data_IF_961767546710
#
_entry.id   IF_961767546710
#
_cell.length_a   1.000
_cell.length_b   1.000
_cell.length_c   1.000
_cell.angle_alpha   90.00
_cell.angle_beta   90.00
_cell.angle_gamma   90.00
#
_symmetry.space_group_name_H-M   'P 1'
#
loop_
_entity.id
_entity.type
_entity.pdbx_description
1 polymer ?
#
# COMPACT_ATOMS: atom_id res chain seq x y z
N UNK A 1 -27.80 -46.91 41.90
CA UNK A 1 -27.18 -47.63 42.25
C UNK A 1 -25.56 -46.68 42.23
N UNK A 2 -25.35 -46.18 43.42
CA UNK A 2 -24.33 -45.91 44.44
C UNK A 2 -23.03 -46.59 43.74
N UNK A 3 -22.06 -45.92 43.75
CA UNK A 3 -20.77 -46.06 44.27
C UNK A 3 -19.63 -44.63 44.05
N UNK A 4 -19.42 -43.87 45.29
CA UNK A 4 -18.57 -43.20 45.29
C UNK A 4 -17.09 -43.95 45.90
N UNK A 5 -15.85 -43.36 45.30
CA UNK A 5 -15.33 -43.75 46.15
C UNK A 5 -13.92 -42.32 45.55
N UNK A 6 -13.60 -41.66 47.14
CA UNK A 6 -12.95 -40.89 47.22
C UNK A 6 -11.11 -41.07 48.21
N UNK A 7 -10.39 -40.34 47.80
CA UNK A 7 -8.86 -40.35 48.30
C UNK A 7 -7.46 -39.69 47.93
N UNK A 8 -7.52 -38.79 48.01
CA UNK A 8 -6.77 -38.00 49.19
C UNK A 8 -5.42 -37.45 49.33
N UNK A 9 -4.93 -36.61 49.61
CA UNK A 9 -3.94 -35.05 49.75
C UNK A 9 -2.63 -35.96 49.91
N UNK A 10 -1.41 -35.51 49.14
CA UNK A 10 -0.23 -35.60 50.13
C UNK A 10 0.63 -34.15 49.85
N UNK A 11 0.57 -33.35 50.90
CA UNK A 11 1.74 -32.16 50.66
C UNK A 11 3.39 -32.82 50.82
N UNK A 12 4.12 -32.03 49.92
CA UNK A 12 5.24 -32.02 51.07
C UNK A 12 6.16 -30.46 50.51
N UNK A 13 6.36 -29.84 51.43
CA UNK A 13 7.21 -28.61 51.92
C UNK A 13 8.80 -28.50 51.79
N UNK A 14 8.55 -27.19 51.09
CA UNK A 14 10.23 -26.81 51.24
C UNK A 14 11.02 -26.50 52.25
N UNK A 15 11.96 -26.67 52.10
CA UNK A 15 13.05 -25.87 53.38
C UNK A 15 13.68 -24.76 52.98
N UNK A 16 13.43 -23.94 53.77
CA UNK A 16 14.35 -22.78 53.95
C UNK A 16 15.65 -22.61 54.20
N UNK A 17 16.38 -22.13 54.22
CA UNK A 17 17.83 -21.72 54.13
C UNK A 17 18.21 -20.69 54.76
N UNK A 18 18.66 -20.22 56.22
CA UNK A 18 18.89 -18.99 56.68
C UNK A 18 20.34 -18.59 56.66
N UNK A 19 20.67 -17.73 56.60
CA UNK A 19 21.59 -17.36 56.98
C UNK A 19 22.94 -17.25 57.73
N UNK A 20 24.01 -17.02 57.67
CA UNK A 20 25.06 -16.35 58.90
C UNK A 20 25.90 -15.29 58.50
N UNK A 21 25.91 -14.12 59.26
CA UNK A 21 26.46 -12.88 59.24
C UNK A 21 28.38 -13.38 59.81
N UNK A 22 29.27 -12.81 59.00
CA UNK A 22 30.35 -12.69 60.05
C UNK A 22 30.78 -11.38 59.67
N UNK A 23 30.82 -10.65 61.22
CA UNK A 23 31.66 -9.75 61.18
C UNK A 23 33.39 -9.80 61.45
N UNK A 24 34.50 -9.31 60.47
CA UNK A 24 36.05 -8.71 61.22
C UNK A 24 36.07 -7.38 60.66
N UNK A 25 36.60 -6.76 61.58
CA UNK A 25 36.91 -5.61 61.36
C UNK A 25 38.90 -5.51 61.52
N UNK A 26 39.31 -4.11 60.86
CA UNK A 26 40.43 -3.84 60.73
C UNK A 26 41.37 -3.09 59.68
N UNK A 27 41.50 -1.94 60.11
CA UNK A 27 41.98 -0.56 58.75
C UNK A 27 43.45 -1.02 58.74
N UNK A 28 43.87 -0.48 56.96
CA UNK A 28 45.43 -0.43 57.31
C UNK A 28 45.02 0.80 55.76
N UNK A 29 45.25 1.81 55.98
CA UNK A 29 46.85 2.80 55.36
C UNK A 29 46.56 2.92 53.31
N UNK A 30 46.37 4.58 53.49
CA UNK A 30 46.34 5.15 52.17
C UNK A 30 47.56 5.09 51.67
N UNK A 31 47.34 4.58 50.44
CA UNK A 31 48.29 5.27 49.22
C UNK A 31 47.76 5.73 48.32
N UNK A 32 47.85 7.21 48.33
CA UNK A 32 47.24 8.13 47.14
C UNK A 32 48.45 7.52 45.78
N UNK A 33 47.88 7.36 44.80
CA UNK A 33 48.66 6.74 42.99
C UNK A 33 47.86 7.63 42.49
N UNK A 34 48.39 9.11 42.43
CA UNK A 34 47.59 9.74 40.94
C UNK A 34 47.77 8.79 39.87
N UNK A 35 47.17 8.10 39.42
CA UNK A 35 46.97 8.00 37.87
C UNK A 35 46.00 9.24 36.93
N UNK A 36 46.97 9.42 36.53
CA UNK A 36 45.96 11.25 35.65
C UNK A 36 45.14 9.62 34.64
N UNK A 37 44.20 9.78 34.43
CA UNK A 37 42.97 9.29 33.38
C UNK A 37 43.16 10.06 32.39
N UNK A 38 43.72 10.18 31.22
CA UNK A 38 43.33 10.50 30.24
C UNK A 38 42.28 10.06 29.19
N UNK A 39 40.76 11.40 29.93
CA UNK A 39 39.38 10.94 29.21
C UNK A 39 39.84 10.82 27.48
N UNK A 40 39.37 9.60 26.98
CA UNK A 40 39.48 9.63 25.75
C UNK A 40 37.80 10.17 25.51
N UNK A 41 38.01 11.01 25.24
CA UNK A 41 36.66 11.44 24.84
C UNK A 41 36.39 11.16 23.29
N UNK A 42 35.71 9.57 23.60
CA UNK A 42 34.87 9.42 21.88
C UNK A 42 33.70 10.45 21.39
N UNK A 43 33.68 11.41 20.90
CA UNK A 43 32.82 11.58 20.23
C UNK A 43 32.19 11.09 19.29
N UNK A 44 30.80 10.77 19.52
CA UNK A 44 30.05 10.20 19.05
C UNK A 44 29.77 11.20 17.85
N UNK A 45 30.29 11.42 16.73
CA UNK A 45 30.04 12.61 15.86
C UNK A 45 28.73 12.06 15.02
N UNK A 46 27.79 11.76 15.54
CA UNK A 46 26.40 11.61 15.15
C UNK A 46 26.32 12.12 13.73
N UNK A 47 26.62 11.56 12.63
CA UNK A 47 26.30 11.90 11.36
C UNK A 47 24.49 12.73 11.16
N UNK A 48 24.66 13.30 11.88
CA UNK A 48 23.33 14.17 11.22
C UNK A 48 23.23 14.00 9.85
N UNK A 49 22.56 12.95 9.39
CA UNK A 49 21.82 13.43 7.74
C UNK A 49 21.74 14.69 7.23
N UNK A 50 22.26 15.87 6.96
CA UNK A 50 21.50 16.64 6.86
C UNK A 50 20.40 17.32 5.87
N UNK A 51 19.60 17.36 6.35
CA UNK A 51 18.22 17.46 5.52
C UNK A 51 18.22 17.83 3.90
N UNK A 52 17.99 16.62 2.77
CA UNK A 52 18.22 16.82 1.79
C UNK A 52 17.91 18.32 1.14
N UNK A 53 19.10 18.96 0.53
CA UNK A 53 18.81 20.13 0.32
C UNK A 53 18.27 20.38 -1.24
N UNK A 54 17.33 21.61 -1.31
CA UNK A 54 16.81 21.76 -2.77
C UNK A 54 18.06 22.53 -3.66
N UNK A 55 18.31 22.14 -4.49
CA UNK A 55 19.10 23.18 -5.46
C UNK A 55 18.51 24.31 -5.35
N UNK A 56 19.53 25.70 -5.12
CA UNK A 56 19.01 26.72 -5.37
C UNK A 56 18.52 27.65 -6.55
N UNK A 57 17.37 27.55 -6.92
CA UNK A 57 17.03 28.34 -8.53
C UNK A 57 15.51 29.01 -8.09
N UNK A 58 14.88 29.40 -9.19
CA UNK A 58 13.63 29.67 -8.79
C UNK A 58 12.85 28.75 -8.99
N UNK A 59 11.71 28.70 -8.15
CA UNK A 59 10.86 27.35 -7.61
C UNK A 59 11.47 26.59 -6.31
N UNK A 60 12.03 26.76 -6.31
CA UNK A 60 13.01 26.52 -5.17
C UNK A 60 11.88 26.30 -3.59
N UNK A 61 11.05 28.24 -3.29
CA UNK A 61 10.64 27.96 -2.25
C UNK A 61 9.59 27.38 -2.10
N UNK A 62 9.22 27.55 -3.21
CA UNK A 62 7.71 26.95 -3.66
C UNK A 62 7.77 25.29 -3.74
N UNK A 63 8.39 24.69 -4.24
CA UNK A 63 8.83 23.34 -3.72
C UNK A 63 9.05 23.23 -2.28
N UNK A 64 9.53 23.32 -1.47
CA UNK A 64 10.13 23.00 -0.24
C UNK A 64 9.03 23.51 0.16
N UNK A 65 7.94 24.22 -0.11
CA UNK A 65 6.61 24.75 0.63
C UNK A 65 5.68 23.58 0.83
N UNK A 66 5.57 23.73 -0.49
CA UNK A 66 4.34 23.07 -0.82
C UNK A 66 3.89 21.86 -0.70
N UNK A 67 5.33 21.49 -1.35
CA UNK A 67 5.80 19.61 -1.42
C UNK A 67 5.89 19.35 0.25
N UNK A 68 6.94 19.71 1.45
CA UNK A 68 6.82 19.51 2.81
C UNK A 68 5.64 19.59 2.96
N UNK A 69 4.60 20.22 2.99
CA UNK A 69 3.21 20.34 3.43
C UNK A 69 2.84 19.07 4.45
N UNK A 70 3.09 17.80 3.64
CA UNK A 70 2.35 16.02 3.54
C UNK A 70 3.05 15.40 3.50
N UNK A 71 4.20 15.40 3.09
CA UNK A 71 5.10 14.13 3.32
C UNK A 71 6.84 14.89 2.86
N UNK A 72 7.94 13.94 3.25
CA UNK A 72 8.87 14.82 3.06
C UNK A 72 9.75 14.81 1.87
N UNK A 73 10.49 15.81 1.23
CA UNK A 73 11.15 16.28 0.70
C UNK A 73 11.90 15.21 -0.31
N UNK A 74 11.74 14.31 0.65
CA UNK A 74 12.74 12.89 0.11
C UNK A 74 12.33 11.95 -1.51
N UNK A 75 10.75 12.20 -0.70
CA UNK A 75 10.21 11.46 -1.85
C UNK A 75 10.32 12.61 -3.12
N UNK A 76 10.33 13.33 -3.39
CA UNK A 76 10.29 14.50 -4.67
C UNK A 76 12.05 14.49 -4.57
N UNK A 77 12.99 14.50 -3.86
CA UNK A 77 14.14 14.10 -4.51
C UNK A 77 14.71 13.14 -5.16
N UNK A 78 13.69 11.79 -4.67
CA UNK A 78 14.31 10.17 -5.28
C UNK A 78 13.54 10.12 -6.55
N UNK A 79 11.81 11.22 -6.48
CA UNK A 79 11.26 10.61 -7.60
C UNK A 79 12.41 10.91 -8.66
N UNK A 80 11.63 11.12 -10.03
CA UNK A 80 12.43 11.18 -11.47
C UNK A 80 11.33 11.61 -12.13
N UNK A 81 11.19 12.20 -13.41
CA UNK A 81 9.74 12.56 -13.78
C UNK A 81 10.44 13.09 -15.54
N UNK A 82 9.89 12.98 -16.54
CA UNK A 82 10.31 13.79 -17.42
C UNK A 82 9.58 15.05 -17.29
N UNK A 83 9.23 15.92 -17.90
CA UNK A 83 8.13 17.29 -17.76
C UNK A 83 7.00 16.75 -17.85
N UNK A 84 6.95 15.69 -18.30
CA UNK A 84 4.47 15.44 -18.53
C UNK A 84 4.72 14.53 -17.85
N UNK A 85 5.68 13.99 -16.64
CA UNK A 85 5.60 13.02 -16.06
C UNK A 85 5.51 14.20 -14.24
N UNK A 86 6.24 15.32 -14.29
CA UNK A 86 5.97 15.92 -13.28
C UNK A 86 4.87 17.13 -13.59
N UNK A 87 4.39 17.34 -15.32
CA UNK A 87 3.21 17.92 -14.85
C UNK A 87 2.28 17.26 -14.02
N UNK A 88 1.79 16.08 -14.44
CA UNK A 88 0.77 15.16 -13.85
C UNK A 88 1.01 14.88 -12.70
N UNK A 89 2.43 14.78 -11.89
CA UNK A 89 2.31 14.41 -10.48
C UNK A 89 1.69 15.88 -9.68
N UNK A 90 2.45 16.74 -10.37
CA UNK A 90 2.15 18.45 -9.76
C UNK A 90 0.91 18.76 -9.42
N UNK A 91 0.16 18.45 -10.73
CA UNK A 91 -1.35 18.81 -11.02
C UNK A 91 -2.32 18.01 -9.65
N UNK A 92 -1.85 16.78 -9.69
CA UNK A 92 -2.16 15.67 -8.59
C UNK A 92 -2.36 15.92 -7.29
N UNK A 93 -0.90 16.57 -7.05
CA UNK A 93 -0.53 17.02 -5.75
C UNK A 93 -1.39 18.32 -5.45
N UNK A 94 -1.91 19.07 -6.25
CA UNK A 94 -2.38 20.47 -6.24
C UNK A 94 -4.01 19.82 -6.01
N UNK A 95 -4.62 18.99 -6.82
CA UNK A 95 -6.04 18.41 -7.06
C UNK A 95 -6.14 17.98 -5.30
N UNK A 96 -5.24 17.22 -4.89
CA UNK A 96 -5.01 16.60 -3.27
C UNK A 96 -4.87 17.85 -2.33
N UNK A 97 -4.37 18.57 -2.84
CA UNK A 97 -4.69 20.39 -1.61
C UNK A 97 -3.01 20.93 -1.13
N UNK A 98 -2.02 20.20 -2.04
CA UNK A 98 -1.24 21.28 -2.47
C UNK A 98 -0.92 22.38 -2.37
N UNK A 99 -0.34 22.95 -1.83
CA UNK A 99 -0.79 24.96 -1.67
C UNK A 99 0.46 25.32 -2.76
N UNK A 100 0.45 24.61 -3.82
CA UNK A 100 1.22 25.79 -5.17
C UNK A 100 0.15 26.27 -5.96
N UNK A 101 0.84 27.71 -5.67
CA UNK A 101 -0.19 29.08 -6.29
C UNK A 101 -0.27 28.67 -8.08
N UNK A 102 -1.50 29.06 -8.33
CA UNK A 102 -1.56 28.82 -10.21
C UNK A 102 -0.45 29.23 -10.73
N UNK A 103 0.30 30.56 -10.80
CA UNK A 103 0.52 31.00 -11.11
C UNK A 103 2.13 30.64 -11.29
N UNK A 104 2.57 29.90 -10.66
CA UNK A 104 3.29 29.14 -9.98
C UNK A 104 3.89 27.91 -10.52
N UNK A 105 2.95 26.98 -11.34
CA UNK A 105 2.45 25.71 -11.57
C UNK A 105 3.50 25.59 -12.51
N UNK A 106 3.85 26.28 -13.81
CA UNK A 106 4.69 26.06 -14.76
C UNK A 106 6.11 26.70 -13.87
N UNK A 107 6.48 27.42 -13.27
CA UNK A 107 7.85 27.69 -12.26
C UNK A 107 8.55 26.42 -12.07
N UNK A 108 7.48 25.75 -11.18
CA UNK A 108 7.05 24.23 -9.94
C UNK A 108 7.70 23.21 -11.35
N UNK A 109 6.91 23.02 -12.14
CA UNK A 109 7.02 21.86 -13.06
C UNK A 109 8.89 21.80 -13.75
N UNK A 110 8.98 23.10 -14.03
CA UNK A 110 10.32 23.29 -14.93
C UNK A 110 11.35 23.20 -14.18
N UNK A 111 11.15 23.42 -12.62
CA UNK A 111 12.53 23.14 -11.71
C UNK A 111 12.47 21.81 -11.57
N UNK A 112 11.68 20.89 -11.10
CA UNK A 112 11.26 19.71 -10.54
C UNK A 112 12.35 18.87 -12.04
N UNK A 113 11.63 19.04 -13.15
CA UNK A 113 12.08 18.71 -14.82
C UNK A 113 13.95 18.58 -14.95
N UNK A 114 14.30 19.99 -14.39
CA UNK A 114 15.88 20.63 -14.27
C UNK A 114 16.21 19.47 -13.42
N UNK A 115 15.92 19.96 -12.33
CA UNK A 115 17.07 18.99 -10.76
C UNK A 115 16.39 17.92 -10.56
N UNK A 116 15.21 17.17 -11.12
CA UNK A 116 15.11 15.74 -10.55
C UNK A 116 14.63 15.13 -11.81
N UNK A 117 15.32 15.41 -13.13
CA UNK A 117 14.90 14.46 -14.27
C UNK A 117 14.86 12.99 -14.47
N UNK A 118 14.04 12.07 -15.39
CA UNK A 118 13.68 10.52 -15.51
C UNK A 118 15.05 10.07 -15.23
N UNK A 119 15.16 9.18 -14.16
CA UNK A 119 15.86 8.47 -13.99
C UNK A 119 15.80 7.29 -15.02
N UNK A 120 17.07 6.69 -15.18
CA UNK A 120 17.29 5.48 -15.89
C UNK A 120 16.55 4.61 -15.48
N UNK A 121 15.82 3.87 -15.74
CA UNK A 121 14.76 2.89 -15.18
C UNK A 121 15.28 1.66 -15.61
N UNK A 122 15.94 0.13 -14.82
CA UNK A 122 16.24 -1.24 -14.80
C UNK A 122 15.29 -1.74 -15.97
N UNK A 123 15.94 -2.46 -16.91
CA UNK A 123 15.43 -3.52 -17.49
C UNK A 123 15.07 -4.41 -17.12
N UNK A 124 14.12 -5.00 -17.58
CA UNK A 124 13.21 -6.00 -17.45
C UNK A 124 13.78 -7.52 -17.35
N UNK A 125 13.32 -8.11 -16.71
CA UNK A 125 14.23 -9.32 -16.27
C UNK A 125 13.11 -10.19 -16.09
N UNK A 126 13.04 -11.47 -17.37
CA UNK A 126 12.29 -12.25 -17.69
C UNK A 126 12.52 -13.26 -16.99
N UNK A 127 11.84 -14.35 -16.34
CA UNK A 127 11.91 -15.40 -15.62
C UNK A 127 11.32 -16.08 -16.09
N UNK A 128 11.76 -17.44 -17.34
CA UNK A 128 10.51 -18.90 -17.68
C UNK A 128 10.21 -19.23 -16.42
N UNK A 129 9.20 -20.03 -16.62
CA UNK A 129 8.74 -21.43 -15.93
C UNK A 129 7.27 -21.95 -16.71
N UNK A 130 6.86 -22.86 -15.57
CA UNK A 130 5.94 -23.62 -15.80
C UNK A 130 4.56 -23.25 -16.47
N UNK A 131 4.45 -21.77 -15.67
CA UNK A 131 2.80 -21.20 -16.05
C UNK A 131 2.99 -20.44 -17.54
N UNK A 132 1.70 -20.68 -18.03
CA UNK A 132 1.76 -19.73 -19.66
C UNK A 132 0.77 -18.60 -18.89
N UNK A 133 1.34 -17.51 -19.99
CA UNK A 133 0.66 -16.11 -19.99
C UNK A 133 0.33 -15.58 -20.91
N UNK A 134 -0.62 -15.35 -21.06
CA UNK A 134 -0.93 -14.41 -22.60
C UNK A 134 -1.80 -12.44 -22.08
N UNK A 135 -1.29 -11.81 -22.25
CA UNK A 135 -1.26 -10.18 -21.71
C UNK A 135 -2.21 -9.36 -23.26
N UNK A 136 -3.54 -9.06 -23.34
CA UNK A 136 -4.35 -8.51 -23.97
C UNK A 136 -4.48 -7.08 -23.51
N UNK A 137 -4.37 -6.05 -24.04
CA UNK A 137 -4.27 -4.76 -23.79
C UNK A 137 -5.28 -3.72 -24.34
N UNK A 138 -6.69 -2.73 -23.52
CA UNK A 138 -7.25 -1.71 -24.42
C UNK A 138 -6.85 -0.47 -24.10
N UNK A 139 -7.03 0.84 -24.93
CA UNK A 139 -7.36 2.12 -24.75
C UNK A 139 -8.89 2.45 -23.63
N UNK A 140 -8.64 3.24 -22.88
CA UNK A 140 -9.95 3.18 -22.48
C UNK A 140 -10.38 5.04 -23.00
N UNK A 141 -11.43 4.80 -23.21
CA UNK A 141 -12.41 5.96 -24.07
C UNK A 141 -11.31 7.19 -23.68
N UNK A 142 -11.69 7.87 -22.63
CA UNK A 142 -11.28 8.90 -22.56
C UNK A 142 -9.50 9.34 -22.51
N UNK A 143 -9.16 10.10 -23.00
CA UNK A 143 -7.63 10.28 -23.19
C UNK A 143 -7.44 10.90 -21.87
N UNK A 144 -6.24 10.49 -21.12
CA UNK A 144 -5.32 11.02 -20.16
C UNK A 144 -6.42 10.45 -18.60
N UNK A 145 -7.10 9.66 -18.88
CA UNK A 145 -8.05 9.54 -17.59
C UNK A 145 -6.88 8.70 -16.85
N UNK A 146 -6.21 7.97 -16.99
CA UNK A 146 -5.37 7.62 -15.75
C UNK A 146 -5.73 6.73 -15.08
N UNK A 147 -6.39 5.35 -15.78
CA UNK A 147 -6.63 3.88 -14.97
C UNK A 147 -6.24 3.94 -13.83
N UNK A 148 -6.96 3.98 -12.79
CA UNK A 148 -5.93 3.40 -11.56
C UNK A 148 -6.04 2.68 -10.35
N UNK A 149 -7.41 1.87 -10.01
CA UNK A 149 -7.50 0.59 -9.55
C UNK A 149 -8.82 -0.21 -10.46
N UNK A 150 -8.46 -1.14 -10.94
CA UNK A 150 -9.43 -2.22 -11.12
C UNK A 150 -10.58 -3.15 -10.60
N UNK A 151 -11.20 -3.01 -10.75
CA UNK A 151 -12.58 -4.53 -10.30
C UNK A 151 -12.98 -5.38 -11.06
N UNK A 152 -13.25 -6.85 -10.59
CA UNK A 152 -13.99 -7.93 -11.74
C UNK A 152 -15.66 -7.25 -10.95
N UNK A 153 -16.54 -7.63 -11.47
CA UNK A 153 -17.99 -7.49 -10.78
C UNK A 153 -18.40 -8.89 -11.11
N UNK A 154 -19.43 -9.07 -10.58
CA UNK A 154 -20.41 -10.13 -10.19
C UNK A 154 -20.76 -10.41 -11.75
N UNK A 155 -21.50 -9.62 -12.27
CA UNK A 155 -21.93 -10.13 -14.07
C UNK A 155 -20.70 -10.41 -14.91
N UNK A 156 -19.47 -10.74 -14.74
CA UNK A 156 -18.39 -10.57 -15.25
C UNK A 156 -17.72 -9.49 -15.99
N UNK A 157 -18.15 -8.27 -15.93
CA UNK A 157 -17.51 -6.89 -16.35
C UNK A 157 -16.63 -6.52 -15.53
N UNK A 158 -15.60 -5.72 -16.13
CA UNK A 158 -14.24 -5.18 -15.05
C UNK A 158 -14.67 -3.16 -15.15
N UNK A 159 -14.78 -3.30 -14.06
CA UNK A 159 -14.99 -1.50 -13.69
C UNK A 159 -13.10 -0.77 -13.48
N UNK A 160 -13.18 0.47 -13.73
CA UNK A 160 -12.15 1.29 -13.65
C UNK A 160 -12.30 2.31 -13.17
N UNK A 161 -11.31 3.56 -12.28
CA UNK A 161 -11.57 4.36 -12.30
C UNK A 161 -10.69 5.37 -12.84
N UNK A 162 -11.28 5.97 -13.77
CA UNK A 162 -10.50 7.32 -14.85
C UNK A 162 -10.34 8.71 -13.76
N UNK A 163 -9.77 8.10 -13.03
CA UNK A 163 -9.08 9.29 -12.06
C UNK A 163 -8.96 10.74 -12.21
N UNK A 164 -8.36 11.06 -13.42
CA UNK A 164 -8.18 12.41 -13.94
C UNK A 164 -9.27 12.84 -14.93
N UNK A 165 -10.21 11.57 -15.28
CA UNK A 165 -10.93 12.40 -16.11
C UNK A 165 -12.36 12.55 -15.03
N UNK A 166 -12.18 12.11 -14.02
CA UNK A 166 -13.75 12.37 -13.41
C UNK A 166 -14.72 11.40 -13.88
N UNK A 167 -13.93 9.68 -14.12
CA UNK A 167 -15.29 9.03 -14.78
C UNK A 167 -14.75 7.70 -13.49
N UNK A 168 -16.54 6.31 -13.44
CA UNK A 168 -15.75 5.24 -13.35
C UNK A 168 -16.30 4.59 -14.76
N UNK A 169 -15.37 3.68 -15.58
CA UNK A 169 -15.74 2.54 -16.48
C UNK A 169 -15.67 1.40 -16.54
N UNK A 170 -16.57 0.96 -16.95
CA UNK A 170 -17.16 -0.59 -17.28
C UNK A 170 -16.75 -0.99 -18.41
N UNK A 171 -15.69 -2.01 -18.70
CA UNK A 171 -15.78 -2.92 -19.59
C UNK A 171 -16.10 -3.73 -20.03
N UNK A 172 -16.90 -4.19 -20.72
CA UNK A 172 -17.87 -5.80 -21.47
C UNK A 172 -16.32 -6.53 -22.11
N UNK A 173 -16.09 -7.99 -21.56
CA UNK A 173 -14.95 -8.38 -21.70
C UNK A 173 -14.96 -9.32 -23.22
N UNK A 174 -16.57 -9.81 -22.88
CA UNK A 174 -17.37 -10.80 -24.08
C UNK A 174 -17.63 -9.89 -25.59
N UNK A 175 -17.83 -8.11 -25.12
CA UNK A 175 -18.44 -7.82 -26.22
C UNK A 175 -16.84 -6.30 -26.84
N UNK A 176 -15.82 -6.77 -25.91
CA UNK A 176 -14.52 -5.36 -26.07
C UNK A 176 -15.38 -3.72 -26.37
N UNK A 177 -16.29 -3.70 -25.37
CA UNK A 177 -17.43 -2.40 -25.49
C UNK A 177 -17.08 -1.33 -24.01
N UNK A 178 -16.91 -0.63 -24.42
CA UNK A 178 -16.66 1.04 -23.12
C UNK A 178 -17.79 1.20 -22.88
N UNK A 179 -18.17 1.91 -21.40
CA UNK A 179 -18.88 2.36 -21.01
C UNK A 179 -18.57 3.81 -19.86
N UNK A 180 -18.65 4.80 -20.25
CA UNK A 180 -17.97 5.84 -19.16
C UNK A 180 -19.28 6.64 -18.62
N UNK A 181 -18.96 6.70 -17.17
CA UNK A 181 -20.00 7.49 -16.31
C UNK A 181 -19.12 8.42 -15.34
N UNK A 182 -19.33 9.99 -16.30
CA UNK A 182 -19.00 11.00 -15.49
C UNK A 182 -19.68 11.11 -14.00
N UNK A 183 -18.89 11.64 -12.91
CA UNK A 183 -19.22 11.90 -11.80
C UNK A 183 -19.77 13.24 -11.69
N UNK A 184 -21.24 13.81 -10.88
CA UNK A 184 -21.65 15.15 -11.37
C UNK A 184 -20.51 16.13 -10.39
N UNK A 185 -20.01 15.54 -9.00
CA UNK A 185 -19.16 16.53 -8.12
C UNK A 185 -18.16 16.15 -9.11
N UNK A 186 -17.42 17.55 -9.07
CA UNK A 186 -16.32 17.94 -10.65
C UNK A 186 -14.67 17.50 -9.43
N UNK A 187 -14.08 17.26 -10.42
CA UNK A 187 -12.60 16.77 -9.48
C UNK A 187 -12.82 15.82 -8.38
N UNK A 188 -13.66 14.92 -8.79
CA UNK A 188 -13.41 13.95 -7.35
C UNK A 188 -12.37 13.24 -7.16
N UNK A 189 -11.98 13.01 -8.53
CA UNK A 189 -10.68 12.23 -7.94
C UNK A 189 -10.81 10.45 -7.98
N UNK A 190 -11.56 9.65 -8.54
CA UNK A 190 -12.18 8.55 -7.92
C UNK A 190 -10.52 7.65 -8.49
N UNK A 191 -10.62 6.52 -7.13
CA UNK A 191 -9.02 6.15 -6.90
C UNK A 191 -9.13 4.56 -6.64
N UNK A 192 -9.76 4.21 -5.58
CA UNK A 192 -9.93 2.93 -5.44
C UNK A 192 -11.86 2.51 -5.73
N UNK A 193 -11.57 1.23 -6.02
CA UNK A 193 -13.58 0.81 -6.22
C UNK A 193 -14.00 -0.23 -5.90
N UNK A 194 -14.70 -0.92 -5.64
CA UNK A 194 -15.40 -2.33 -5.23
C UNK A 194 -16.54 -2.20 -5.86
N UNK A 195 -16.89 -3.27 -6.81
CA UNK A 195 -18.42 -4.15 -6.51
C UNK A 195 -19.06 -4.30 -6.06
N UNK A 196 -20.66 -3.89 -5.31
CA UNK A 196 -21.10 -4.84 -4.51
C UNK A 196 -21.72 -6.27 -5.10
N UNK A 197 -22.57 -7.10 -3.76
CA UNK A 197 -23.32 -8.22 -4.34
C UNK A 197 -24.39 -7.87 -5.48
N UNK A 198 -25.16 -6.48 -5.24
CA UNK A 198 -26.19 -5.93 -5.87
C UNK A 198 -25.84 -5.35 -7.28
N UNK A 199 -24.63 -4.91 -7.66
CA UNK A 199 -24.13 -4.50 -8.71
C UNK A 199 -23.79 -3.14 -8.43
N UNK A 200 -23.86 -2.44 -7.39
CA UNK A 200 -23.44 -1.31 -7.53
C UNK A 200 -22.21 -1.12 -7.57
N UNK A 201 -21.32 0.06 -7.84
CA UNK A 201 -19.88 0.34 -7.47
C UNK A 201 -19.54 1.08 -6.64
N UNK A 202 -18.90 0.96 -5.39
CA UNK A 202 -18.26 1.74 -4.55
C UNK A 202 -17.17 2.00 -4.86
N UNK A 203 -16.64 3.59 -4.60
CA UNK A 203 -15.37 4.16 -4.64
C UNK A 203 -14.48 5.44 -4.13
N UNK A 204 -13.86 5.38 -3.90
CA UNK A 204 -13.47 6.45 -2.88
C UNK A 204 -13.21 7.91 -4.24
N UNK A 205 -13.72 9.16 -3.60
CA UNK A 205 -13.43 10.71 -3.76
C UNK A 205 -12.73 11.18 -3.38
N UNK A 206 -11.30 10.75 -4.44
CA UNK A 206 -9.94 10.97 -3.87
C UNK A 206 -9.65 12.63 -3.44
N UNK A 207 -9.79 13.53 -4.58
CA UNK A 207 -10.10 14.75 -4.52
C UNK A 207 -11.38 15.80 -4.07
N UNK A 208 -11.68 14.85 -3.00
CA UNK A 208 -13.20 15.51 -2.94
C UNK A 208 -14.05 14.77 -1.32
N UNK A 209 -13.09 14.04 -0.94
CA UNK A 209 -13.21 13.22 0.50
C UNK A 209 -14.42 12.88 0.89
N UNK A 210 -14.59 11.97 0.14
CA UNK A 210 -16.18 11.13 0.24
C UNK A 210 -16.01 9.44 -0.24
N UNK A 211 -16.84 8.77 0.23
CA UNK A 211 -17.19 7.57 -0.30
C UNK A 211 -18.07 7.98 -1.14
N UNK A 212 -18.06 7.33 -2.49
CA UNK A 212 -19.28 7.09 -3.91
C UNK A 212 -20.05 5.73 -3.52
N UNK A 213 -21.01 5.74 -3.52
CA UNK A 213 -22.09 4.35 -4.71
C UNK A 213 -22.67 4.91 -5.76
N UNK A 214 -21.70 4.16 -6.84
CA UNK A 214 -22.77 4.28 -8.19
C UNK A 214 -23.96 3.32 -8.32
N UNK A 215 -25.35 3.58 -8.43
CA UNK A 215 -25.97 2.64 -9.12
C UNK A 215 -25.91 2.63 -10.85
N UNK A 216 -25.54 1.65 -11.39
CA UNK A 216 -25.02 1.47 -12.95
C UNK A 216 -26.14 1.15 -13.85
N UNK A 217 -27.44 1.57 -13.31
CA UNK A 217 -28.52 1.64 -13.99
C UNK A 217 -29.27 2.33 -14.08
N UNK A 218 -29.07 3.48 -12.76
CA UNK A 218 -29.55 4.86 -13.34
C UNK A 218 -28.52 6.00 -13.01
N UNK A 219 -27.07 5.53 -13.65
CA UNK A 219 -26.31 6.46 -13.32
C UNK A 219 -26.23 7.30 -12.15
N UNK A 220 -27.02 7.40 -11.44
CA UNK A 220 -27.25 7.82 -9.68
C UNK A 220 -25.87 7.62 -8.61
N UNK A 221 -24.93 8.73 -8.36
CA UNK A 221 -24.25 8.23 -7.07
C UNK A 221 -25.09 9.14 -5.71
N UNK A 222 -24.62 7.98 -5.26
CA UNK A 222 -24.51 8.79 -3.73
C UNK A 222 -23.48 8.72 -2.68
N UNK A 223 -23.25 10.15 -1.67
CA UNK A 223 -22.31 10.88 -1.18
C UNK A 223 -21.95 10.49 -0.26
N UNK A 224 -21.00 10.01 0.51
CA UNK A 224 -20.72 9.68 2.14
C UNK A 224 -19.84 10.34 2.51
N UNK A 225 -20.02 11.57 2.64
CA UNK A 225 -18.80 12.68 3.05
C UNK A 225 -17.75 12.12 4.43
N UNK A 226 -16.78 12.45 4.43
CA UNK A 226 -15.57 12.49 5.55
C UNK A 226 -16.08 13.10 6.87
N UNK A 227 -16.31 12.44 7.38
CA UNK A 227 -17.22 13.10 8.80
C UNK A 227 -15.99 14.46 9.20
N UNK A 228 -14.78 14.44 9.12
CA UNK A 228 -13.79 15.36 9.72
C UNK A 228 -12.90 15.75 8.79
N UNK A 229 -12.53 17.07 8.63
CA UNK A 229 -12.01 17.86 7.30
C UNK A 229 -10.75 17.89 7.30
N UNK A 230 -10.12 16.96 8.14
CA UNK A 230 -8.38 16.82 8.16
C UNK A 230 -8.82 15.25 7.15
N UNK A 231 -9.70 14.78 7.46
CA UNK A 231 -9.58 13.23 6.45
C UNK A 231 -9.75 13.70 4.67
N UNK A 232 -8.64 14.05 4.46
CA UNK A 232 -8.56 14.18 3.00
C UNK A 232 -7.67 13.04 2.59
N UNK A 233 -8.47 12.94 0.95
CA UNK A 233 -7.37 11.93 0.39
C UNK A 233 -7.85 10.07 0.78
N UNK A 234 -9.25 9.60 0.85
CA UNK A 234 -9.63 8.64 0.60
C UNK A 234 -9.21 7.51 -0.41
N UNK A 235 -8.84 6.93 -0.26
CA UNK A 235 -7.86 6.16 -0.84
C UNK A 235 -8.22 4.38 -1.33
N UNK A 236 -8.12 3.47 -0.45
CA UNK A 236 -7.80 2.50 -0.80
C UNK A 236 -9.66 1.82 0.02
N UNK A 237 -10.16 1.13 -0.22
CA UNK A 237 -11.43 0.56 0.53
C UNK A 237 -11.88 -1.28 0.18
N UNK A 238 -12.53 -1.58 0.71
CA UNK A 238 -12.55 -2.83 1.13
C UNK A 238 -14.16 -3.30 1.86
N UNK A 239 -14.61 -4.64 1.11
CA UNK A 239 -15.50 -4.76 1.96
C UNK A 239 -15.27 -5.76 3.11
N UNK A 240 -15.76 -6.18 4.27
CA UNK A 240 -15.39 -7.05 5.32
C UNK A 240 -16.67 -8.09 5.41
N UNK A 241 -16.37 -9.03 5.87
CA UNK A 241 -17.53 -9.87 6.11
C UNK A 241 -18.47 -9.56 6.82
N UNK A 242 -18.04 -8.52 7.77
CA UNK A 242 -19.50 -8.27 8.84
C UNK A 242 -20.36 -6.73 7.80
N UNK A 243 -20.08 -6.85 6.94
CA UNK A 243 -21.06 -5.95 6.32
C UNK A 243 -20.53 -4.69 5.85
N UNK A 244 -19.25 -3.95 6.38
CA UNK A 244 -19.01 -2.81 6.59
C UNK A 244 -17.81 -2.94 5.37
N UNK A 245 -17.87 -1.26 4.89
CA UNK A 245 -16.76 -0.93 4.35
C UNK A 245 -15.45 -0.65 4.84
N UNK A 246 -14.39 -0.74 5.01
CA UNK A 246 -13.00 -0.23 5.65
C UNK A 246 -12.62 0.53 4.34
N UNK A 247 -11.80 1.54 4.55
CA UNK A 247 -10.69 2.32 3.85
C UNK A 247 -9.75 3.36 4.60
N UNK A 248 -8.97 3.29 3.95
CA UNK A 248 -7.47 4.56 4.41
C UNK A 248 -8.00 5.89 3.73
N UNK A 249 -7.23 7.13 4.59
CA UNK A 249 -6.95 7.97 4.41
C UNK A 249 -5.98 8.34 4.26
N UNK A 250 -5.37 8.61 2.98
CA UNK A 250 -3.73 8.60 2.76
C UNK A 250 -3.24 10.09 3.08
N UNK A 251 -4.17 11.44 2.80
CA UNK A 251 -3.71 12.93 3.04
C UNK A 251 -4.21 13.05 4.52
N UNK A 252 -5.17 12.50 4.95
CA UNK A 252 -5.44 12.63 6.61
C UNK A 252 -4.79 12.06 7.44
N UNK A 253 -3.67 11.08 7.19
CA UNK A 253 -3.30 10.25 8.04
C UNK A 253 -4.09 9.17 9.01
N UNK A 254 -5.43 8.65 8.29
CA UNK A 254 -6.49 8.36 8.86
C UNK A 254 -6.70 6.72 8.13
N UNK A 255 -7.52 5.79 8.85
CA UNK A 255 -8.45 4.92 8.53
C UNK A 255 -10.19 5.01 9.01
N UNK A 256 -10.87 4.48 7.96
CA UNK A 256 -12.13 4.52 8.13
C UNK A 256 -12.57 3.74 8.15
N UNK A 257 -14.26 3.47 8.28
CA UNK A 257 -15.43 2.26 8.24
C UNK A 257 -16.67 3.18 8.26
N UNK A 258 -17.20 2.95 6.92
CA UNK A 258 -18.43 3.08 6.57
C UNK A 258 -20.01 1.62 6.71
N UNK A 259 -20.66 2.37 7.31
CA UNK A 259 -21.55 1.22 7.42
C UNK A 259 -22.73 1.74 6.00
N UNK A 260 -22.76 0.48 5.49
CA UNK A 260 -23.32 0.69 4.14
C UNK A 260 -25.03 0.78 3.83
N UNK A 261 -25.57 -0.15 5.41
CA UNK A 261 -26.77 0.23 5.48
C UNK A 261 -27.23 1.49 6.14
N UNK A 262 -26.35 1.90 6.70
CA UNK A 262 -26.80 3.26 7.55
C UNK A 262 -26.23 4.27 7.27
N UNK A 263 -25.04 4.18 6.64
CA UNK A 263 -23.99 5.51 5.92
C UNK A 263 -23.06 6.36 6.72
N UNK A 264 -23.10 5.72 8.23
CA UNK A 264 -22.39 5.87 8.89
C UNK A 264 -21.03 5.80 8.75
N UNK A 265 -19.92 6.87 8.56
CA UNK A 265 -18.59 6.71 8.27
C UNK A 265 -17.70 7.86 9.73
N UNK A 266 -17.28 6.49 9.72
CA UNK A 266 -15.93 7.03 10.98
C UNK A 266 -14.72 6.73 10.81
N UNK A 267 -13.89 7.48 11.35
CA UNK A 267 -12.00 7.66 10.90
C UNK A 267 -11.70 7.81 12.14
N UNK A 268 -10.21 7.25 12.07
CA UNK A 268 -9.52 7.16 13.45
C UNK A 268 -7.94 7.62 12.82
N UNK A 269 -7.51 8.40 13.33
CA UNK A 269 -5.62 8.20 13.51
C UNK A 269 -5.07 7.20 13.04
N UNK A 270 -4.32 6.93 12.21
CA UNK A 270 -2.89 6.72 12.36
C UNK A 270 -1.86 6.89 13.38
N UNK A 271 -1.61 5.99 14.35
CA UNK A 271 -0.44 6.19 15.51
C UNK A 271 0.77 6.90 15.06
N UNK A 272 1.43 6.93 13.61
CA UNK A 272 2.93 7.29 13.06
C UNK A 272 2.06 8.64 12.50
N UNK A 273 2.51 9.39 12.53
CA UNK A 273 1.97 10.79 12.30
C UNK A 273 3.27 10.63 10.50
N UNK A 274 2.42 11.03 9.74
CA UNK A 274 2.47 10.96 7.80
C UNK A 274 2.78 9.69 7.99
N UNK A 275 2.03 8.90 8.27
CA UNK A 275 2.56 7.61 7.65
C UNK A 275 1.35 6.66 6.35
N UNK A 276 0.73 7.86 5.98
CA UNK A 276 0.01 7.62 4.67
C UNK A 276 -0.65 6.53 4.43
N UNK A 277 -1.67 5.79 5.26
CA UNK A 277 -2.79 4.82 4.85
C UNK A 277 -2.32 4.53 3.58
N UNK A 278 -2.39 3.40 2.97
CA UNK A 278 -2.17 3.15 1.67
C UNK A 278 -3.28 1.85 1.15
N UNK A 279 -2.76 0.73 0.55
CA UNK A 279 -3.07 -0.39 0.41
C UNK A 279 -4.01 -0.77 1.76
N UNK A 280 -5.25 -1.45 1.57
CA UNK A 280 -5.51 -2.39 2.37
C UNK A 280 -6.11 -3.72 2.28
N UNK A 281 -6.12 -4.44 2.71
CA UNK A 281 -6.85 -5.93 2.66
C UNK A 281 -7.20 -6.74 4.10
N UNK A 282 -8.57 -7.39 3.91
CA UNK A 282 -8.77 -8.30 5.14
C UNK A 282 -8.56 -9.55 5.27
N UNK A 283 -8.11 -9.96 6.10
CA UNK A 283 -7.96 -11.25 6.09
C UNK A 283 -9.53 -12.16 6.74
N UNK A 284 -9.01 -13.54 6.79
CA UNK A 284 -10.00 -14.42 7.47
C UNK A 284 -11.13 -14.34 8.30
N UNK A 285 -10.34 -13.61 9.01
CA UNK A 285 -11.19 -13.23 10.42
C UNK A 285 -11.76 -11.77 10.67
N UNK A 286 -11.89 -11.63 9.33
CA UNK A 286 -12.28 -9.90 9.04
C UNK A 286 -11.78 -8.43 10.01
N UNK A 287 -10.75 -9.17 9.95
CA UNK A 287 -9.78 -7.63 10.22
C UNK A 287 -8.81 -7.34 9.33
N UNK A 288 -9.36 -6.23 8.78
CA UNK A 288 -8.41 -4.69 8.00
C UNK A 288 -6.84 -5.16 8.38
N UNK A 289 -6.09 -5.27 7.40
CA UNK A 289 -4.58 -4.85 7.10
C UNK A 289 -4.49 -3.67 6.29
N UNK A 290 -3.66 -3.00 6.66
CA UNK A 290 -3.38 -1.97 5.71
C UNK A 290 -1.59 -1.66 6.03
N UNK A 291 -1.41 -0.78 4.71
CA UNK A 291 0.11 -0.61 4.45
C UNK A 291 0.66 0.58 4.93
N UNK A 292 1.46 1.69 5.40
CA UNK A 292 1.84 2.88 6.00
C UNK A 292 2.85 3.34 4.76
N UNK A 293 2.45 3.81 3.72
CA UNK A 293 3.29 4.53 2.75
C UNK A 293 4.31 5.21 3.07
N UNK A 294 4.23 5.70 4.13
CA UNK A 294 4.68 7.06 4.50
C UNK A 294 6.14 7.19 5.89
N UNK A 295 5.65 5.46 6.14
CA UNK A 295 6.52 4.82 7.20
C UNK A 295 6.94 3.35 6.56
N UNK A 296 7.75 2.75 7.65
CA UNK A 296 8.00 1.55 7.56
C UNK A 296 7.45 0.41 7.86
N UNK A 297 5.92 0.36 8.37
CA UNK A 297 5.17 -0.26 8.96
C UNK A 297 3.99 -1.10 8.16
N UNK A 298 3.16 -2.34 8.35
CA UNK A 298 2.26 -2.54 8.29
C UNK A 298 1.20 -2.66 9.54
N UNK A 299 0.02 -2.45 9.46
CA UNK A 299 -1.28 -2.08 10.62
C UNK A 299 -2.00 -2.94 10.11
N UNK A 300 -2.94 -2.99 11.65
CA UNK A 300 -4.11 -4.01 11.71
C UNK A 300 -5.47 -2.65 12.26
N UNK A 301 -6.57 -3.23 12.28
CA UNK A 301 -7.55 -2.30 12.44
C UNK A 301 -8.58 -3.43 13.22
N UNK A 302 -8.63 -3.21 14.68
CA UNK A 302 -9.95 -3.33 14.97
C UNK A 302 -10.89 -3.55 14.54
N UNK A 303 -12.31 -4.42 14.49
CA UNK A 303 -13.23 -4.21 13.50
C UNK A 303 -14.38 -3.50 14.27
N UNK A 304 -14.02 -3.60 15.51
CA UNK A 304 -15.38 -3.35 16.55
C UNK A 304 -14.93 -2.10 16.82
N UNK A 305 -13.39 -1.63 17.59
CA UNK A 305 -13.16 -0.51 18.72
C UNK A 305 -12.54 0.39 17.35
N UNK A 306 -12.11 0.14 15.83
CA UNK A 306 -11.24 0.83 15.23
C UNK A 306 -9.32 1.17 16.08
N UNK A 307 -9.58 0.75 17.40
CA UNK A 307 -7.80 0.51 17.40
C UNK A 307 -6.46 0.02 16.71
N UNK A 308 -5.54 0.66 16.42
CA UNK A 308 -4.50 0.20 15.79
C UNK A 308 -3.55 -0.03 16.24
N UNK A 309 -3.02 -1.34 15.54
CA UNK A 309 -1.93 -2.17 16.09
C UNK A 309 -0.68 -1.80 14.97
N UNK A 310 0.50 -1.39 15.28
CA UNK A 310 1.23 -1.70 14.03
C UNK A 310 2.52 -2.32 14.10
N UNK A 311 2.90 -2.62 12.80
CA UNK A 311 4.01 -4.00 12.83
C UNK A 311 5.10 -3.32 12.19
N UNK A 312 6.33 -2.79 13.00
CA UNK A 312 7.22 -2.52 12.13
C UNK A 312 8.59 -3.19 11.52
N UNK A 313 8.42 -2.95 10.09
CA UNK A 313 9.62 -3.47 9.02
C UNK A 313 10.88 -3.23 9.44
N UNK A 314 11.45 -4.60 8.86
CA UNK A 314 13.15 -4.61 9.37
C UNK A 314 13.83 -3.52 8.80
N UNK A 315 13.41 -2.96 7.95
CA UNK A 315 14.48 -1.92 6.83
C UNK A 315 13.83 -0.74 7.26
N UNK A 316 14.11 0.52 7.77
CA UNK A 316 13.63 2.18 8.07
C UNK A 316 13.42 2.69 7.29
N UNK A 317 13.76 2.46 5.72
CA UNK A 317 13.99 2.78 4.36
C UNK A 317 12.31 2.07 3.59
N UNK A 318 11.78 1.08 4.07
CA UNK A 318 10.71 0.06 3.29
C UNK A 318 9.59 1.30 3.71
N UNK A 319 9.45 1.16 2.09
CA UNK A 319 7.85 2.01 2.19
C UNK A 319 6.59 0.81 1.35
N UNK A 320 5.95 0.15 2.20
CA UNK A 320 5.39 -0.83 1.56
C UNK A 320 4.19 -0.10 1.09
N UNK A 321 3.87 -0.90 -0.29
CA UNK A 321 2.41 0.28 -0.84
C UNK A 321 1.08 -0.39 -1.24
N UNK A 322 1.34 -1.84 -1.74
CA UNK A 322 0.16 -2.32 -1.80
C UNK A 322 0.54 -3.82 -1.04
N UNK A 323 -1.29 -4.51 -0.17
CA UNK A 323 -1.57 -5.20 0.19
C UNK A 323 -2.10 -6.50 -0.43
N UNK A 324 -1.51 -8.17 -0.31
CA UNK A 324 -2.82 -9.14 -0.50
C UNK A 324 -2.60 -9.86 0.54
N UNK A 325 -3.30 -10.76 0.67
CA UNK A 325 -3.25 -12.01 1.97
C UNK A 325 -3.81 -13.36 1.32
N UNK A 326 -2.68 -14.03 1.66
CA UNK A 326 -2.98 -15.45 1.10
C UNK A 326 -4.02 -16.34 2.45
N UNK A 327 -4.42 -17.33 2.02
CA UNK A 327 -5.78 -18.47 2.78
C UNK A 327 -4.78 -18.79 4.00
N UNK A 328 -3.74 -18.86 4.13
CA UNK A 328 -2.94 -18.97 5.30
C UNK A 328 -3.05 -17.88 6.74
N UNK A 329 -3.54 -16.67 6.08
CA UNK A 329 -3.37 -15.40 6.68
C UNK A 329 -2.24 -14.89 6.74
N UNK A 330 -1.34 -14.78 6.05
CA UNK A 330 -0.36 -13.86 5.78
C UNK A 330 -0.19 -12.74 4.84
N UNK A 331 0.25 -11.91 5.32
CA UNK A 331 -0.09 -10.53 5.15
C UNK A 331 1.21 -10.20 4.26
N UNK A 332 1.19 -10.58 2.81
CA UNK A 332 2.11 -10.04 2.09
C UNK A 332 1.84 -8.20 0.82
N UNK A 333 3.29 -7.76 1.27
CA UNK A 333 3.73 -6.55 0.86
C UNK A 333 3.97 -5.98 -0.33
N UNK A 334 4.43 -5.13 -0.99
CA UNK A 334 5.51 -4.74 -2.15
C UNK A 334 6.23 -3.49 -1.45
N UNK A 335 7.31 -3.59 -0.67
CA UNK A 335 8.43 -2.72 -1.08
C UNK A 335 8.98 -1.88 -2.13
N UNK A 336 7.40 -0.80 -2.23
CA UNK A 336 8.27 -0.21 -3.33
C UNK A 336 9.41 0.70 -3.81
N UNK A 337 10.27 1.07 -2.41
CA UNK A 337 10.97 2.06 -2.40
C UNK A 337 12.69 0.75 -2.28
N UNK A 338 12.50 -0.43 -1.74
CA UNK A 338 13.69 -1.01 -1.79
C UNK A 338 13.39 -2.02 -2.89
N UNK A 339 12.10 -2.29 -3.51
CA UNK A 339 12.29 -3.02 -4.99
C UNK A 339 12.02 -4.86 -4.04
N UNK A 340 11.60 -4.81 -3.17
CA UNK A 340 11.28 -6.08 -2.69
C UNK A 340 9.44 -6.87 -2.35
N UNK A 341 9.38 -8.05 -2.60
CA UNK A 341 8.36 -9.26 -1.80
C UNK A 341 8.38 -8.83 -0.55
N UNK A 342 7.49 -8.75 0.92
CA UNK A 342 7.56 -8.83 2.12
C UNK A 342 6.34 -9.59 2.27
N UNK A 343 6.60 -10.61 3.59
CA UNK A 343 5.51 -11.17 4.38
C UNK A 343 5.45 -10.95 5.34
N UNK A 344 4.18 -10.34 6.03
CA UNK A 344 4.44 -10.71 7.27
C UNK A 344 3.50 -11.72 7.95
N UNK A 345 3.98 -12.49 9.22
CA UNK A 345 3.24 -13.00 10.06
C UNK A 345 2.69 -12.11 11.30
N UNK A 346 1.40 -12.11 11.02
CA UNK A 346 0.80 -10.96 12.29
C UNK A 346 0.86 -11.64 13.33
N UNK A 347 0.55 -13.18 14.02
CA UNK A 347 0.62 -13.54 14.70
C UNK A 347 1.99 -13.59 15.68
N UNK A 348 3.39 -13.61 15.05
CA UNK A 348 3.89 -13.90 15.78
C UNK A 348 5.21 -12.22 15.27
N UNK A 349 4.69 -11.56 14.29
CA UNK A 349 5.51 -10.25 13.78
C UNK A 349 6.62 -10.95 13.14
N UNK A 350 6.39 -12.26 12.97
CA UNK A 350 8.00 -12.18 11.50
C UNK A 350 7.73 -11.70 10.45
N UNK A 351 8.99 -11.30 9.86
CA UNK A 351 8.96 -10.81 8.61
C UNK A 351 9.57 -11.15 7.44
N UNK A 352 9.79 -12.01 6.60
CA UNK A 352 10.20 -12.08 5.05
C UNK A 352 10.19 -12.15 4.36
N UNK A 353 11.43 -11.55 3.24
CA UNK A 353 11.78 -10.54 2.63
C UNK A 353 12.09 -11.25 1.04
N UNK A 354 11.86 -11.14 -0.31
CA UNK A 354 12.41 -11.08 -1.54
C UNK A 354 12.48 -10.69 -2.45
N UNK A 355 13.97 -9.99 -2.50
CA UNK A 355 14.22 -9.49 -4.03
C UNK A 355 13.91 -9.64 -5.07
N UNK A 356 12.80 -8.33 -5.59
CA UNK A 356 11.95 -8.37 -7.15
C UNK A 356 13.08 -8.73 -8.16
N UNK A 357 12.71 -9.05 -8.95
CA UNK A 357 13.56 -9.67 -10.06
C UNK A 357 14.02 -8.66 -11.10
N UNK A 358 13.30 -7.41 -11.23
CA UNK A 358 13.77 -6.17 -11.59
C UNK A 358 14.84 -4.88 -10.39
N UNK A 359 15.16 -5.87 -9.32
CA UNK A 359 16.02 -5.16 -8.65
C UNK A 359 15.11 -3.95 -8.04
N UNK A 360 16.27 -3.24 -6.76
CA UNK A 360 15.93 -2.18 -6.03
C UNK A 360 15.13 -1.20 -6.45
N UNK A 361 15.00 -1.12 -8.37
CA UNK A 361 14.36 0.17 -8.47
C UNK A 361 13.31 0.11 -9.50
N UNK A 362 12.81 -1.56 -9.36
CA UNK A 362 12.10 -2.18 -9.51
C UNK A 362 10.24 -1.40 -9.36
N UNK A 363 10.45 -0.84 -8.44
CA UNK A 363 9.13 -0.38 -7.76
C UNK A 363 8.13 -1.40 -8.16
N UNK A 364 8.06 -2.71 -6.86
CA UNK A 364 6.53 -3.54 -6.79
C UNK A 364 5.55 -2.85 -6.48
N UNK A 365 4.59 -2.81 -7.11
CA UNK A 365 3.50 -2.00 -6.47
C UNK A 365 2.27 -2.78 -6.61
N UNK A 366 1.09 -2.57 -7.54
CA UNK A 366 -0.18 -3.39 -7.93
C UNK A 366 0.16 -5.03 -7.52
N UNK A 367 -0.70 -5.84 -6.51
CA UNK A 367 -0.37 -6.73 -5.65
C UNK A 367 -1.88 -8.08 -5.55
N UNK A 368 -1.84 -8.79 -6.12
CA UNK A 368 -3.11 -9.62 -5.58
C UNK A 368 -2.52 -11.34 -5.13
N UNK A 369 -2.92 -12.03 -4.57
CA UNK A 369 -3.32 -13.44 -4.59
C UNK A 369 -4.28 -14.16 -4.85
N UNK A 370 -3.77 -15.63 -5.74
CA UNK A 370 -4.20 -16.17 -6.33
C UNK A 370 -4.26 -17.64 -5.92
N UNK A 371 -5.20 -18.17 -4.67
CA UNK A 371 -4.71 -18.98 -3.60
C UNK A 371 -3.46 -18.51 -2.99
N UNK A 372 -2.30 -20.29 -2.76
CA UNK A 372 -1.34 -19.31 -2.33
C UNK A 372 -0.06 -18.24 -2.98
N UNK A 373 -0.54 -18.07 -4.35
CA UNK A 373 0.43 -17.13 -5.12
C UNK A 373 0.50 -16.09 -5.53
N UNK A 374 1.71 -15.51 -5.24
CA UNK A 374 1.66 -14.03 -5.16
C UNK A 374 1.51 -13.28 -6.86
N UNK A 375 0.79 -12.28 -7.40
CA UNK A 375 1.13 -11.71 -8.35
C UNK A 375 1.36 -10.18 -7.95
N UNK A 376 2.03 -9.63 -8.52
CA UNK A 376 2.02 -8.28 -8.71
C UNK A 376 3.16 -7.57 -9.82
N UNK A 377 2.88 -6.28 -10.12
CA UNK A 377 3.35 -5.54 -10.74
C UNK A 377 4.86 -5.00 -10.91
N UNK A 378 6.10 -4.47 -11.17
CA UNK A 378 6.90 -4.23 -11.76
C UNK A 378 6.63 -2.43 -12.49
N UNK A 379 6.60 -1.61 -11.42
CA UNK A 379 6.26 -0.75 -11.80
C UNK A 379 7.38 0.37 -12.55
N UNK A 380 8.62 -0.27 -12.37
CA UNK A 380 9.42 0.92 -12.71
C UNK A 380 10.58 0.40 -14.02
N UNK A 381 10.28 -0.89 -14.40
CA UNK A 381 11.11 -1.81 -14.97
C UNK A 381 10.94 -1.20 -16.48
N UNK A 382 11.63 -1.65 -17.55
CA UNK A 382 11.18 -0.88 -18.83
C UNK A 382 11.67 -2.35 -20.01
N UNK A 383 10.67 -2.68 -20.08
CA UNK A 383 9.53 -2.78 -20.36
C UNK A 383 8.94 -3.17 -18.91
N UNK A 384 7.47 -2.47 -18.13
CA UNK A 384 7.70 -2.97 -16.99
C UNK A 384 6.85 -4.60 -16.76
N UNK A 385 6.60 -5.31 -15.77
CA UNK A 385 6.65 -6.89 -15.93
C UNK A 385 5.50 -7.38 -14.84
N UNK A 386 4.60 -7.79 -14.69
CA UNK A 386 3.81 -9.01 -14.10
C UNK A 386 4.71 -10.06 -13.56
N UNK A 387 4.78 -10.29 -12.48
CA UNK A 387 5.50 -11.14 -11.79
C UNK A 387 4.46 -12.01 -10.58
N UNK A 388 5.01 -13.48 -10.82
CA UNK A 388 4.29 -14.29 -9.86
C UNK A 388 5.36 -14.76 -9.30
N UNK A 389 4.70 -15.01 -7.98
CA UNK A 389 5.46 -15.79 -7.43
C UNK A 389 5.17 -16.63 -6.38
N UNK A 390 5.88 -18.02 -6.03
CA UNK A 390 5.45 -18.79 -5.78
C UNK A 390 5.91 -18.94 -3.97
N UNK A 391 5.07 -18.95 -3.37
CA UNK A 391 5.81 -19.26 -1.67
C UNK A 391 6.13 -20.15 -0.67
N UNK A 392 6.25 -21.36 -1.88
CA UNK A 392 6.80 -23.11 -1.27
C UNK A 392 7.36 -22.96 -2.06
N UNK A 393 8.03 -22.48 -3.18
CA UNK A 393 9.52 -23.15 -3.81
C UNK A 393 10.24 -21.65 -3.90
N UNK A 394 9.99 -20.76 -3.46
CA UNK A 394 10.21 -19.17 -3.23
C UNK A 394 10.50 -19.02 -4.78
N UNK A 395 10.18 -19.49 -6.18
CA UNK A 395 10.44 -18.93 -7.69
C UNK A 395 9.60 -18.13 -7.63
N UNK A 396 10.38 -17.10 -8.52
CA UNK A 396 9.27 -16.00 -9.76
C UNK A 396 9.43 -16.41 -11.27
N UNK A 397 8.08 -16.20 -11.62
CA UNK A 397 8.27 -15.73 -13.15
C UNK A 397 7.59 -14.75 -13.66
N UNK A 398 8.43 -14.02 -14.76
CA UNK A 398 7.93 -12.81 -15.03
C UNK A 398 7.57 -13.08 -16.42
N UNK A 399 6.32 -11.84 -17.13
CA UNK A 399 6.14 -11.56 -18.15
C UNK A 399 6.53 -9.97 -18.38
N UNK A 400 6.82 -9.69 -19.38
CA UNK A 400 6.58 -8.47 -20.08
C UNK A 400 5.53 -7.85 -20.28
N UNK A 401 4.62 -6.66 -20.22
CA UNK A 401 3.84 -6.17 -20.48
C UNK A 401 3.94 -5.33 -22.08
N UNK A 402 2.71 -6.09 -23.12
CA UNK A 402 3.43 -5.63 -24.03
C UNK A 402 3.59 -3.89 -24.27
N UNK A 403 2.57 -3.12 -24.05
CA UNK A 403 2.78 -1.91 -24.15
C UNK A 403 3.84 -1.07 -23.50
N UNK A 404 4.32 -2.06 -22.17
CA UNK A 404 5.35 -1.64 -20.99
C UNK A 404 3.95 -1.26 -19.69
N UNK A 405 3.27 -1.06 -20.44
CA UNK A 405 1.90 -1.07 -19.13
C UNK A 405 2.17 0.46 -18.11
N UNK A 406 3.35 1.43 -18.81
CA UNK A 406 3.48 2.66 -17.98
C UNK A 406 3.60 3.11 -16.62
N UNK A 407 2.68 2.81 -15.46
CA UNK A 407 2.41 2.55 -14.15
C UNK A 407 1.53 1.74 -13.88
N UNK A 408 1.48 0.39 -13.46
CA UNK A 408 0.51 -0.70 -13.19
C UNK A 408 0.38 -0.16 -11.45
N UNK A 409 -0.84 0.25 -11.31
CA UNK A 409 -1.23 0.98 -10.19
C UNK A 409 -1.78 -0.16 -8.99
N UNK A 410 -2.41 -0.67 -9.37
CA UNK A 410 -3.41 -2.39 -8.75
C UNK A 410 -3.77 -3.02 -9.98
N UNK A 411 -4.19 -3.79 -9.18
CA UNK A 411 -4.27 -5.50 -9.82
C UNK A 411 -5.55 -5.92 -9.37
N UNK A 412 -6.45 -7.03 -9.70
CA UNK A 412 -7.39 -7.65 -9.24
C UNK A 412 -7.25 -8.80 -10.11
N UNK A 413 -7.48 -10.19 -9.44
CA UNK A 413 -8.24 -11.54 -9.74
C UNK A 413 -9.63 -11.77 -10.32
N UNK A 414 -9.33 -12.49 -11.60
CA UNK A 414 -10.96 -13.35 -11.77
C UNK A 414 -10.79 -14.33 -10.63
N UNK A 415 -12.27 -15.24 -10.72
CA UNK A 415 -12.45 -16.25 -9.49
C UNK A 415 -11.69 -17.48 -10.32
N UNK A 416 -11.68 -18.02 -11.52
CA UNK A 416 -10.90 -18.30 -12.34
C UNK A 416 -9.29 -18.17 -12.39
N UNK A 417 -8.86 -17.32 -11.45
CA UNK A 417 -7.33 -17.13 -11.43
C UNK A 417 -6.41 -16.22 -12.18
N UNK A 418 -7.47 -15.32 -13.49
CA UNK A 418 -6.97 -14.71 -14.39
C UNK A 418 -6.81 -13.84 -13.90
N UNK A 419 -5.97 -12.49 -14.09
CA UNK A 419 -5.75 -10.85 -13.59
C UNK A 419 -6.07 -9.29 -14.67
N UNK A 420 -6.81 -8.53 -13.65
CA UNK A 420 -7.05 -7.54 -14.71
C UNK A 420 -5.91 -6.29 -13.58
N UNK A 421 -5.53 -5.32 -14.84
CA UNK A 421 -4.50 -4.78 -14.86
C UNK A 421 -4.69 -2.79 -15.05
N UNK A 422 -4.80 -1.82 -13.68
CA UNK A 422 -4.86 -0.41 -14.94
C UNK A 422 -3.80 0.00 -14.75
N UNK A 423 -3.10 0.09 -16.37
CA UNK A 423 -2.61 0.17 -17.09
C UNK A 423 -2.30 1.74 -16.94
N UNK A 424 -2.32 2.79 -15.92
CA UNK A 424 -2.36 4.48 -16.06
C UNK A 424 -1.38 5.05 -16.44
N UNK A 425 -0.14 4.60 -16.84
CA UNK A 425 0.62 5.63 -17.73
C UNK A 425 0.46 5.46 -19.21
N UNK A 426 -0.35 4.45 -19.59
CA UNK A 426 -0.56 4.28 -21.17
C UNK A 426 -2.09 4.38 -21.03
N UNK A 427 -2.64 4.93 -20.52
CA UNK A 427 -4.42 5.22 -20.52
C UNK A 427 -4.99 4.12 -20.85
N UNK A 428 -4.28 2.77 -20.16
CA UNK A 428 -5.56 1.37 -20.49
C UNK A 428 -5.44 0.93 -19.34
N UNK A 429 -5.97 -1.06 -19.72
CA UNK A 429 -6.15 -1.80 -19.03
C UNK A 429 -5.81 -2.98 -19.30
N UNK A 430 -5.32 -3.93 -18.97
CA UNK A 430 -4.80 -5.26 -19.60
C UNK A 430 -5.64 -6.24 -18.65
N UNK A 431 -5.88 -7.64 -19.43
CA UNK A 431 -6.13 -8.77 -19.22
C UNK A 431 -4.81 -9.88 -18.82
N UNK A 432 -4.74 -10.66 -18.14
CA UNK A 432 -3.38 -11.29 -18.13
C UNK A 432 -4.37 -13.04 -17.98
N UNK A 433 -4.61 -13.48 -18.78
CA UNK A 433 -4.88 -14.77 -19.37
C UNK A 433 -4.06 -15.83 -18.27
N UNK A 434 -4.40 -16.26 -17.53
CA UNK A 434 -3.00 -17.40 -16.75
C UNK A 434 -3.46 -19.08 -17.49
N UNK A 435 -3.17 -19.71 -18.39
CA UNK A 435 -3.09 -20.81 -18.72
C UNK A 435 -2.88 -21.72 -17.81
N UNK A 436 -3.38 -22.90 -17.50
CA UNK A 436 -3.20 -23.89 -16.73
C UNK A 436 -3.85 -23.54 -14.80
N UNK A 437 -4.47 -22.27 -14.87
CA UNK A 437 -5.21 -22.22 -13.67
C UNK A 437 -6.19 -23.09 -13.34
N UNK A 438 -7.25 -23.37 -14.63
CA UNK A 438 -7.96 -23.98 -14.56
C UNK A 438 -7.51 -25.82 -14.07
N UNK A 439 -7.03 -26.16 -13.44
CA UNK A 439 -6.72 -27.68 -12.96
C UNK A 439 -6.65 -27.35 -11.23
N UNK A 440 -6.61 -26.36 -10.47
CA UNK A 440 -6.85 -26.32 -9.00
C UNK A 440 -7.88 -26.16 -8.65
N UNK A 441 -9.07 -25.40 -9.06
CA UNK A 441 -10.44 -25.33 -8.60
C UNK A 441 -11.44 -26.24 -8.78
N UNK A 442 -11.08 -27.60 -9.24
CA UNK A 442 -11.80 -28.69 -9.62
C UNK A 442 -11.49 -29.74 -8.03
N UNK A 443 -10.82 -29.88 -6.89
CA UNK A 443 -11.13 -30.39 -5.74
C UNK A 443 -11.33 -29.49 -4.68
N UNK A 444 -12.70 -29.83 -4.92
CA UNK A 444 -13.25 -29.81 -3.00
C UNK A 444 -14.63 -30.27 -3.71
#
# INVERSE_FOLDING_TARGET
MRKTSSFERSGRVAPVYRGEKRKTSGPLAVRLIMTAATTLGCALSGWSQAAPQLPDDNGKETVQKACASCHSLATVINAGHNQQGWNSVVHMMVNAGAPVPKEQMATVIEYLTKYFPEKPAPEAVVIPGSVEVSIKEWQVPTPGSRPHDPAYAPDGSVWYTGQMANVLGRFDPETDQFKEYPLKTPDSGPHGLLPDKDGNIWFTANFKAYIGKLDPKTGDVTEYPMPDSRARDPHTLIFAPNGNIYFTVQGGNMVGRLNPKTGEVKVVSSPTPKSNPYGMAVNSKGIPFFVEFGSNKVASLDPDTLSIHEYVLPHVDSRPRRVAITPDDAIWYTDYSRGYLGRLDSATGKVSEWASPGGPRSRPYGITAVDDMLWYSESNTRPNTVVRFDPKTEKFQTWIIPSGGGVVRNMVHTPEGNLWLACSGVNGIAFVEVKNAAKISSRN
#
